data_IF_413149799591
#
_entry.id   IF_413149799591
#
_cell.length_a   1.000
_cell.length_b   1.000
_cell.length_c   1.000
_cell.angle_alpha   90.00
_cell.angle_beta   90.00
_cell.angle_gamma   90.00
#
_symmetry.space_group_name_H-M   'P 1'
#
loop_
_entity.id
_entity.type
_entity.pdbx_description
1 polymer ?
#
# COMPACT_ATOMS: atom_id res chain seq x y z
N UNK A 1 -10.51 7.15 5.08
CA UNK A 1 -11.13 6.00 4.94
C UNK A 1 -11.41 5.73 4.13
N UNK A 2 -11.21 6.32 2.51
CA UNK A 2 -12.03 5.34 1.84
C UNK A 2 -11.14 4.68 0.51
N UNK A 3 -10.22 4.57 0.64
CA UNK A 3 -9.76 3.54 -0.50
C UNK A 3 -9.27 2.38 -0.33
N UNK A 4 -9.88 1.69 -1.59
CA UNK A 4 -9.59 0.01 -1.60
C UNK A 4 -8.59 -0.36 -1.84
N UNK A 5 -8.14 -1.87 -1.69
CA UNK A 5 -6.90 -2.02 -2.07
C UNK A 5 -6.55 -2.23 -4.07
N UNK A 6 -7.46 -1.84 -4.78
CA UNK A 6 -6.95 -1.61 -5.92
C UNK A 6 -7.35 0.08 -6.10
N UNK A 7 -7.32 0.72 -5.17
CA UNK A 7 -7.14 2.18 -5.72
C UNK A 7 -5.92 2.97 -5.21
N UNK A 8 -4.43 1.98 -5.93
CA UNK A 8 -3.58 2.40 -5.82
C UNK A 8 -3.22 2.27 -7.62
N UNK A 9 -2.12 3.06 -8.00
CA UNK A 9 -1.39 2.80 -9.17
C UNK A 9 0.40 2.77 -8.95
N UNK A 10 1.27 2.80 -10.41
CA UNK A 10 2.40 2.94 -9.84
C UNK A 10 2.61 3.96 -11.28
N UNK A 11 3.34 5.00 -10.65
CA UNK A 11 3.91 6.48 -11.96
C UNK A 11 5.13 6.05 -11.83
N UNK A 12 5.69 6.76 -12.79
CA UNK A 12 7.32 6.77 -12.63
C UNK A 12 8.23 5.27 -13.40
N UNK A 13 7.41 4.50 -13.90
CA UNK A 13 7.60 3.32 -14.48
C UNK A 13 8.33 3.22 -15.47
N UNK A 14 7.81 4.17 -16.80
CA UNK A 14 8.48 4.50 -17.82
C UNK A 14 9.56 5.33 -17.69
N UNK A 15 9.68 6.00 -16.69
CA UNK A 15 10.71 7.06 -16.05
C UNK A 15 12.33 6.47 -15.68
N UNK A 16 11.52 5.35 -14.90
CA UNK A 16 12.96 4.45 -14.24
C UNK A 16 13.13 4.72 -12.85
N UNK A 17 12.26 4.93 -12.05
CA UNK A 17 12.30 5.24 -10.98
C UNK A 17 10.20 4.86 -10.39
N UNK A 18 9.86 3.80 -10.50
CA UNK A 18 8.47 3.47 -10.15
C UNK A 18 8.13 3.98 -8.69
N UNK A 19 7.03 4.73 -8.18
CA UNK A 19 6.29 5.30 -7.29
C UNK A 19 5.09 4.69 -7.48
N UNK A 20 4.73 3.90 -5.83
CA UNK A 20 3.51 3.42 -5.72
C UNK A 20 2.33 4.28 -4.53
N UNK A 21 1.26 5.06 -5.89
CA UNK A 21 0.54 6.41 -5.04
C UNK A 21 -0.94 6.10 -5.06
N UNK A 22 -1.61 6.29 -4.53
CA UNK A 22 -3.45 6.26 -4.61
C UNK A 22 -3.93 7.22 -6.19
N UNK A 23 -4.40 6.84 -6.67
CA UNK A 23 -5.38 6.84 -7.37
C UNK A 23 -5.97 8.01 -7.61
N UNK A 24 -5.48 8.85 -8.58
CA UNK A 24 -6.00 10.73 -8.06
C UNK A 24 -6.10 11.38 -9.69
N UNK A 25 -6.69 12.22 -9.63
CA UNK A 25 -6.36 12.90 -10.85
C UNK A 25 -5.39 13.09 -11.63
N UNK A 26 -4.72 13.51 -10.51
CA UNK A 26 -2.81 14.16 -10.77
C UNK A 26 -2.19 12.57 -11.02
N UNK A 27 -2.34 11.76 -10.12
CA UNK A 27 -1.80 10.43 -10.66
C UNK A 27 -1.60 9.79 -11.86
N UNK A 28 -3.08 10.03 -12.37
CA UNK A 28 -3.66 9.06 -13.53
C UNK A 28 -3.14 10.27 -14.99
N UNK A 29 -3.14 11.42 -14.57
CA UNK A 29 -2.46 12.32 -15.74
C UNK A 29 -0.90 12.13 -15.47
N UNK A 30 -0.10 11.74 -14.70
CA UNK A 30 1.30 11.32 -14.87
C UNK A 30 2.05 10.18 -14.93
N UNK A 31 0.47 8.83 -15.24
CA UNK A 31 0.85 7.81 -15.52
C UNK A 31 0.56 7.82 -17.06
N UNK A 32 -0.30 8.76 -17.99
CA UNK A 32 -0.95 9.14 -18.94
C UNK A 32 0.60 9.68 -19.59
N UNK A 33 0.92 10.79 -19.10
CA UNK A 33 1.91 11.44 -19.33
C UNK A 33 3.45 10.90 -19.62
N UNK A 34 3.92 10.37 -19.12
CA UNK A 34 4.92 9.48 -18.41
C UNK A 34 5.48 8.97 -19.98
N UNK A 35 4.49 8.14 -20.64
CA UNK A 35 4.70 7.92 -22.09
C UNK A 35 5.36 8.57 -22.59
N UNK A 36 5.05 9.97 -22.89
CA UNK A 36 4.99 10.50 -23.63
C UNK A 36 6.17 11.82 -23.86
N UNK A 37 6.24 12.66 -22.61
CA UNK A 37 7.45 13.06 -22.49
C UNK A 37 7.73 12.89 -20.83
N UNK A 38 8.90 12.81 -20.75
CA UNK A 38 9.62 12.23 -19.50
C UNK A 38 10.06 13.83 -18.74
N UNK A 39 10.30 14.93 -19.08
CA UNK A 39 11.12 15.91 -18.82
C UNK A 39 9.52 16.72 -17.93
N UNK A 40 8.66 17.02 -18.41
CA UNK A 40 7.19 17.63 -18.44
C UNK A 40 6.93 16.81 -17.14
N UNK A 41 6.79 15.48 -16.96
CA UNK A 41 6.74 14.78 -15.97
C UNK A 41 7.40 15.04 -14.57
N UNK A 42 8.72 14.61 -14.80
CA UNK A 42 9.77 15.06 -13.81
C UNK A 42 9.56 16.72 -13.39
N UNK A 43 9.03 17.58 -13.92
CA UNK A 43 8.91 19.07 -13.49
C UNK A 43 7.32 18.55 -12.89
N UNK A 44 6.31 18.00 -13.29
CA UNK A 44 5.25 18.12 -12.58
C UNK A 44 5.41 17.46 -11.05
N UNK A 45 6.34 16.38 -11.05
CA UNK A 45 6.76 15.65 -10.42
C UNK A 45 7.36 16.80 -8.68
N UNK A 46 8.30 17.35 -9.29
CA UNK A 46 8.68 18.63 -8.64
C UNK A 46 7.83 18.81 -7.61
N UNK A 47 8.17 18.52 -6.10
CA UNK A 47 7.74 19.17 -5.04
C UNK A 47 5.76 19.08 -4.76
N UNK A 48 5.47 17.69 -5.74
CA UNK A 48 4.46 17.07 -5.64
C UNK A 48 3.97 16.37 -4.51
N UNK A 49 5.40 15.80 -3.77
CA UNK A 49 4.80 15.11 -2.47
C UNK A 49 4.46 16.13 -1.33
N UNK A 50 4.76 16.92 -0.96
CA UNK A 50 4.71 18.08 -0.03
C UNK A 50 3.59 18.61 -0.28
N UNK A 51 3.04 19.05 -1.78
CA UNK A 51 1.72 19.03 -2.19
C UNK A 51 0.86 18.20 -1.56
N UNK A 52 0.84 17.17 -1.61
CA UNK A 52 0.17 16.10 -0.69
C UNK A 52 -0.43 16.09 0.04
N UNK A 53 1.03 16.26 1.24
CA UNK A 53 0.57 16.32 2.89
C UNK A 53 0.46 17.36 3.43
N UNK A 54 1.16 18.72 2.90
CA UNK A 54 0.78 20.30 3.58
C UNK A 54 -0.71 20.31 3.23
N UNK A 55 -0.87 20.42 2.08
CA UNK A 55 -1.87 21.13 1.26
C UNK A 55 -3.09 19.89 1.23
N UNK A 56 -3.30 19.15 1.64
CA UNK A 56 -4.21 18.22 1.00
C UNK A 56 -4.24 17.93 -1.00
N UNK A 57 -3.70 18.34 -1.61
CA UNK A 57 -3.99 19.01 -2.73
C UNK A 57 -4.01 17.67 -3.92
N UNK A 58 -5.07 17.49 -3.93
CA UNK A 58 -5.77 16.12 -5.15
C UNK A 58 -5.58 16.22 -6.48
N UNK A 59 -5.35 17.42 -6.90
CA UNK A 59 -5.06 17.90 -8.32
C UNK A 59 -3.57 17.91 -8.90
N UNK A 60 -2.53 18.24 -8.12
CA UNK A 60 -1.32 18.32 -8.45
C UNK A 60 -0.56 17.44 -6.84
N UNK A 61 -0.96 16.96 -5.97
CA UNK A 61 -0.31 16.07 -5.03
C UNK A 61 0.02 14.81 -5.10
N UNK A 62 1.47 13.83 -5.08
CA UNK A 62 1.39 12.53 -5.22
C UNK A 62 1.03 11.93 -3.47
N UNK A 63 0.37 11.31 -3.56
CA UNK A 63 -0.36 10.89 -2.73
C UNK A 63 0.46 9.24 -2.35
N UNK A 64 1.66 9.19 -1.36
CA UNK A 64 2.54 7.76 -1.49
C UNK A 64 1.54 6.81 -0.44
N UNK A 65 1.22 5.62 -1.16
CA UNK A 65 0.52 4.75 -0.45
C UNK A 65 0.55 2.95 -1.09
N UNK A 66 0.54 2.58 -0.28
CA UNK A 66 0.62 1.18 -0.56
C UNK A 66 -0.99 0.51 -0.51
N UNK A 67 -0.74 -0.64 -1.24
CA UNK A 67 -1.99 -1.15 -1.43
C UNK A 67 -2.82 -1.94 -0.15
N UNK A 68 -2.39 -1.83 1.12
CA UNK A 68 -2.19 -1.95 2.54
C UNK A 68 -3.37 -0.54 3.14
N UNK A 69 -3.26 0.20 2.17
CA UNK A 69 -4.15 1.60 2.30
C UNK A 69 -5.88 1.07 2.25
N UNK A 70 -5.98 -0.15 1.61
CA UNK A 70 -6.79 -0.82 1.54
C UNK A 70 -8.15 -1.27 2.29
N UNK A 71 -6.88 -1.66 3.48
CA UNK A 71 -7.39 -2.55 4.82
C UNK A 71 -6.90 -1.86 6.12
N UNK A 72 -6.74 0.12 5.70
CA UNK A 72 -7.13 1.22 7.00
C UNK A 72 -8.29 1.23 7.17
N UNK A 73 -9.39 0.93 8.14
CA UNK A 73 -10.75 1.71 8.36
C UNK A 73 -10.70 2.12 9.79
N UNK A 74 -9.35 2.61 10.19
CA UNK A 74 -9.58 3.28 11.60
C UNK A 74 -8.82 4.43 11.69
N UNK A 75 -8.40 5.25 12.40
CA UNK A 75 -7.50 6.50 12.86
C UNK A 75 -6.90 5.95 13.80
N UNK A 76 -5.78 5.55 13.98
CA UNK A 76 -5.41 5.58 15.43
C UNK A 76 -4.05 6.07 15.92
N UNK A 77 -3.71 5.70 17.23
CA UNK A 77 -2.19 6.81 17.64
C UNK A 77 -1.41 5.35 17.67
N UNK A 78 -0.06 5.88 16.88
CA UNK A 78 1.35 4.70 16.93
C UNK A 78 1.07 3.39 17.69
N UNK A 79 1.07 3.97 19.16
CA UNK A 79 0.94 3.09 20.22
C UNK A 79 -0.11 1.93 19.80
N UNK A 80 -1.83 2.99 20.05
CA UNK A 80 -2.59 1.39 19.56
C UNK A 80 -2.52 0.83 18.08
N UNK A 81 -1.68 1.46 17.33
CA UNK A 81 -1.19 0.37 15.77
C UNK A 81 -0.38 -0.71 16.10
N UNK A 82 0.48 -0.71 17.20
CA UNK A 82 1.48 -1.75 17.02
C UNK A 82 0.87 -2.40 18.19
N UNK A 83 0.11 -1.91 19.10
CA UNK A 83 -0.40 -3.03 20.36
C UNK A 83 -1.14 -3.85 19.55
N UNK A 84 -2.48 -3.09 19.10
CA UNK A 84 -2.94 -4.30 18.06
C UNK A 84 -2.63 -5.02 17.43
N UNK A 85 -1.48 -5.15 16.01
CA UNK A 85 -1.02 -5.73 15.51
C UNK A 85 -0.43 -6.87 16.15
N UNK A 86 0.88 -6.71 17.22
CA UNK A 86 1.16 -7.73 18.15
C UNK A 86 0.12 -8.39 18.95
N UNK A 87 -1.13 -7.98 19.33
CA UNK A 87 -2.19 -8.81 20.15
C UNK A 87 -2.68 -9.77 18.81
N UNK A 88 -2.96 -9.17 17.30
CA UNK A 88 -3.59 -10.03 16.66
C UNK A 88 -2.57 -11.23 16.30
N UNK A 89 -1.52 -11.10 15.97
CA UNK A 89 -0.72 -11.79 15.46
C UNK A 89 -0.47 -12.77 16.66
N UNK A 90 -0.24 -12.67 18.12
CA UNK A 90 -0.11 -14.04 19.23
C UNK A 90 -1.46 -14.62 18.96
N UNK A 91 -2.86 -13.81 18.98
CA UNK A 91 -4.08 -14.11 19.14
C UNK A 91 -4.09 -15.32 17.51
N UNK A 92 -3.88 -14.74 16.14
CA UNK A 92 -3.36 -16.13 15.11
C UNK A 92 -2.05 -17.05 15.33
N UNK A 93 -1.25 -16.82 16.26
CA UNK A 93 -0.17 -18.03 16.00
C UNK A 93 -0.91 -18.98 17.18
N UNK A 94 -1.52 -18.36 18.35
CA UNK A 94 -2.12 -19.40 19.43
C UNK A 94 -3.25 -20.62 18.64
N UNK A 95 -3.97 -19.86 17.51
CA UNK A 95 -4.52 -20.30 16.83
C UNK A 95 -3.90 -21.11 15.61
N UNK A 96 -3.45 -20.99 14.56
CA UNK A 96 -2.67 -21.73 13.63
C UNK A 96 -1.71 -22.39 13.75
N UNK A 97 -1.15 -22.76 15.29
CA UNK A 97 -0.08 -23.13 15.19
C UNK A 97 -0.56 -24.82 15.60
N UNK A 98 -1.17 -25.10 16.67
CA UNK A 98 -2.22 -26.58 16.75
C UNK A 98 -2.34 -26.98 15.50
N UNK A 99 -3.33 -25.99 14.60
CA UNK A 99 -3.93 -26.75 13.24
C UNK A 99 -2.78 -27.25 12.60
N UNK A 100 -1.53 -26.35 11.98
CA UNK A 100 -0.48 -26.77 11.38
C UNK A 100 0.31 -28.12 12.03
N UNK A 101 0.49 -28.20 13.54
CA UNK A 101 0.90 -29.55 13.94
C UNK A 101 0.34 -30.63 13.75
N UNK A 102 -1.28 -30.42 13.41
CA UNK A 102 -1.70 -31.62 13.43
C UNK A 102 -2.13 -32.03 12.06
N UNK A 103 -2.07 -31.18 10.95
CA UNK A 103 -1.97 -31.29 9.22
C UNK A 103 -0.73 -32.47 9.45
N UNK A 104 0.68 -31.73 10.06
CA UNK A 104 1.28 -32.54 9.80
C UNK A 104 1.87 -33.86 10.46
N UNK A 105 1.34 -33.84 11.74
CA UNK A 105 0.84 -35.66 11.83
C UNK A 105 0.09 -36.38 11.17
N UNK A 106 -0.35 -36.00 10.26
CA UNK A 106 -1.61 -37.20 9.59
C UNK A 106 -0.64 -36.92 7.83
N UNK A 107 -0.23 -36.21 7.78
CA UNK A 107 0.83 -36.49 6.97
C UNK A 107 2.12 -37.39 6.83
N UNK A 108 2.99 -36.94 7.87
CA UNK A 108 3.47 -38.45 8.49
C UNK A 108 3.61 -39.92 9.02
N UNK A 109 1.56 -39.75 8.85
CA UNK A 109 1.02 -41.61 9.27
C UNK A 109 0.64 -41.80 8.02
N UNK A 110 0.02 -40.72 6.93
CA UNK A 110 0.14 -40.97 5.46
C UNK A 110 0.74 -41.51 4.59
N UNK A 111 1.80 -41.75 4.49
CA UNK A 111 3.11 -42.33 3.68
C UNK A 111 3.06 -43.54 4.15
N UNK A 112 2.20 -44.21 2.92
CA UNK A 112 2.70 -45.59 2.38
C UNK A 112 2.84 -45.78 0.66
#
# INVERSE_FOLDING_TARGET
>A
LKAGVRDTIVTGEDLGHPVRVLKTPFSRKIKKMERQSADEVESLLLGSFRKAYQNGNLNEGSFLAGQSAGLVHDISTCQEIIEKMFAQAATLLEYTIPHINERRKHEQNGSI
#
